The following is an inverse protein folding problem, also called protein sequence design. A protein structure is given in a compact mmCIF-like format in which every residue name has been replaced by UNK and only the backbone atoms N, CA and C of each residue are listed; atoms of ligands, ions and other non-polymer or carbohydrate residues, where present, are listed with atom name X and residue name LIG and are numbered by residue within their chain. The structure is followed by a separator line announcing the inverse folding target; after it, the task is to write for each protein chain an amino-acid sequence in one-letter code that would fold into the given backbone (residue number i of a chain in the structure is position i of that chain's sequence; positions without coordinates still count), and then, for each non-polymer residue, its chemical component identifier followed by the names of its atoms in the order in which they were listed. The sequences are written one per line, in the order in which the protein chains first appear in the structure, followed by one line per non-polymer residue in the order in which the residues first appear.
data_IF_235672913283
#
_entry.id   IF_235672913283
#
_cell.length_a   1.000
_cell.length_b   1.000
_cell.length_c   1.000
_cell.angle_alpha   90.00
_cell.angle_beta   90.00
_cell.angle_gamma   90.00
#
_symmetry.space_group_name_H-M   'P 1'
#
loop_
_entity.id
_entity.type
_entity.pdbx_description
1 polymer ?
#
# COMPACT_ATOMS: atom_id res chain seq x y z
N UNK A 1 -4.43 7.81 -2.29
CA UNK A 1 -5.02 7.24 -3.57
C UNK A 1 -6.29 6.53 -3.79
N UNK A 2 -7.38 6.67 -2.92
CA UNK A 2 -8.48 5.24 -2.71
C UNK A 2 -9.64 5.84 -3.21
N UNK A 3 -9.72 5.62 -4.74
CA UNK A 3 -10.91 5.55 -5.26
C UNK A 3 -11.66 3.95 -4.77
N UNK A 4 -12.57 4.57 -4.28
CA UNK A 4 -13.77 3.62 -3.87
C UNK A 4 -14.49 2.93 -5.40
N UNK A 5 -13.81 2.03 -5.91
CA UNK A 5 -14.37 1.18 -6.61
C UNK A 5 -15.11 -0.23 -6.16
N UNK A 6 -16.64 0.03 -6.04
CA UNK A 6 -17.04 -1.37 -5.88
C UNK A 6 -16.48 -2.53 -6.07
N UNK A 7 -16.33 -3.70 -4.73
CA UNK A 7 -16.08 -4.81 -4.51
C UNK A 7 -16.41 -5.49 -6.04
N UNK A 8 -14.83 -5.85 -6.33
CA UNK A 8 -14.97 -7.23 -7.18
C UNK A 8 -15.44 -7.85 -6.62
N UNK A 9 -16.91 -8.33 -7.08
CA UNK A 9 -17.56 -9.85 -7.47
C UNK A 9 -16.80 -10.60 -7.43
N UNK A 10 -16.94 -11.90 -6.68
CA UNK A 10 -16.26 -13.26 -6.82
C UNK A 10 -16.12 -13.32 -8.33
N UNK A 11 -14.60 -13.74 -8.63
CA UNK A 11 -14.64 -14.32 -10.39
C UNK A 11 -16.14 -14.82 -10.40
N UNK A 12 -16.44 -14.93 -11.93
CA UNK A 12 -17.43 -15.07 -12.23
C UNK A 12 -17.92 -16.01 -12.25
N UNK A 13 -18.65 -16.85 -11.12
CA UNK A 13 -19.25 -18.33 -10.17
C UNK A 13 -19.31 -18.96 -11.94
N UNK A 14 -20.32 -18.27 -12.99
CA UNK A 14 -21.25 -18.87 -13.78
C UNK A 14 -20.07 -18.98 -15.24
N UNK A 15 -19.07 -18.26 -15.22
CA UNK A 15 -17.84 -18.79 -15.95
C UNK A 15 -16.92 -19.95 -15.54
N UNK A 16 -16.62 -19.87 -14.51
CA UNK A 16 -15.87 -21.12 -13.65
C UNK A 16 -16.96 -22.51 -13.80
N UNK A 17 -18.13 -22.40 -13.43
CA UNK A 17 -18.81 -23.42 -13.74
C UNK A 17 -18.90 -23.71 -14.89
N UNK A 18 -18.84 -23.19 -16.16
CA UNK A 18 -19.02 -23.75 -17.45
C UNK A 18 -17.32 -24.67 -17.96
N UNK A 19 -16.08 -23.96 -17.44
CA UNK A 19 -14.91 -24.23 -17.31
C UNK A 19 -14.99 -25.82 -16.49
N UNK A 20 -15.50 -25.65 -15.37
CA UNK A 20 -15.79 -27.10 -14.24
C UNK A 20 -16.38 -28.05 -15.32
N UNK A 21 -17.11 -27.61 -15.75
CA UNK A 21 -18.63 -28.53 -16.77
C UNK A 21 -17.63 -28.92 -17.42
N UNK A 22 -16.88 -28.07 -18.69
CA UNK A 22 -16.62 -28.28 -20.26
C UNK A 22 -14.87 -29.55 -19.86
N UNK A 23 -14.26 -29.50 -18.83
CA UNK A 23 -13.54 -30.44 -18.39
C UNK A 23 -13.81 -31.78 -17.77
N UNK A 24 -14.95 -32.02 -17.30
CA UNK A 24 -15.84 -33.15 -17.01
C UNK A 24 -15.14 -32.89 -15.17
N UNK A 25 -15.14 -32.09 -14.44
CA UNK A 25 -14.54 -32.45 -13.30
C UNK A 25 -15.18 -30.95 -12.30
N UNK A 26 -16.38 -31.50 -11.79
CA UNK A 26 -17.66 -30.49 -11.18
C UNK A 26 -16.29 -30.14 -9.78
N UNK A 27 -15.88 -30.61 -9.45
CA UNK A 27 -14.72 -30.65 -7.50
C UNK A 27 -13.77 -30.19 -7.92
N UNK A 28 -12.94 -29.99 -9.07
CA UNK A 28 -11.68 -29.87 -9.37
C UNK A 28 -11.01 -28.50 -8.36
N UNK A 29 -12.09 -27.51 -8.34
CA UNK A 29 -11.15 -26.47 -7.64
C UNK A 29 -10.93 -26.73 -6.12
N UNK A 30 -12.03 -27.40 -5.32
CA UNK A 30 -11.89 -28.19 -4.07
C UNK A 30 -10.64 -28.60 -3.85
N UNK A 31 -10.84 -30.26 -4.84
CA UNK A 31 -9.84 -30.97 -4.80
C UNK A 31 -8.28 -30.32 -4.84
N UNK A 32 -8.23 -28.87 -5.95
CA UNK A 32 -7.10 -28.24 -6.19
C UNK A 32 -6.60 -27.55 -5.02
N UNK A 33 -7.38 -26.87 -4.53
CA UNK A 33 -7.63 -26.11 -3.28
C UNK A 33 -7.09 -26.47 -1.71
N UNK A 34 -7.81 -27.80 -1.84
CA UNK A 34 -7.87 -28.37 -0.10
C UNK A 34 -7.79 -29.86 -0.10
N UNK A 35 -7.09 -30.37 -1.10
CA UNK A 35 -6.80 -31.76 -1.11
C UNK A 35 -5.42 -32.30 -1.56
N UNK A 36 -4.96 -30.88 -2.01
CA UNK A 36 -3.44 -30.97 -2.24
C UNK A 36 -2.31 -30.42 -1.77
N UNK A 37 -0.83 -30.14 -1.24
CA UNK A 37 -0.38 -29.67 -0.79
C UNK A 37 -0.11 -28.48 -1.46
N UNK A 38 0.72 -27.50 -0.84
CA UNK A 38 0.91 -25.69 -2.28
C UNK A 38 2.34 -26.68 -2.69
N UNK A 39 3.23 -27.40 -2.19
CA UNK A 39 4.45 -28.04 -3.12
C UNK A 39 3.62 -28.63 -4.46
N UNK A 40 2.72 -29.72 -4.15
CA UNK A 40 2.06 -30.20 -4.82
C UNK A 40 1.25 -29.43 -6.20
N UNK A 41 0.50 -28.77 -5.64
CA UNK A 41 -0.08 -27.44 -6.43
C UNK A 41 0.59 -26.67 -7.09
N UNK A 42 1.77 -26.29 -6.68
CA UNK A 42 2.86 -25.56 -7.11
C UNK A 42 3.57 -26.61 -8.15
N UNK A 43 4.07 -27.58 -8.01
CA UNK A 43 4.25 -28.76 -8.87
C UNK A 43 3.36 -28.94 -10.47
N UNK A 44 2.18 -29.09 -10.37
CA UNK A 44 1.25 -28.88 -11.03
C UNK A 44 1.27 -27.59 -12.25
N UNK A 45 1.05 -26.50 -11.17
CA UNK A 45 0.63 -24.73 -12.03
C UNK A 45 2.17 -24.94 -12.81
N UNK A 46 3.71 -24.97 -12.38
CA UNK A 46 4.62 -24.97 -12.87
C UNK A 46 4.94 -25.35 -13.80
N UNK A 47 4.29 -26.87 -13.83
CA UNK A 47 3.93 -27.76 -15.25
C UNK A 47 3.14 -27.27 -16.78
N UNK A 48 2.09 -26.72 -15.71
CA UNK A 48 1.27 -26.49 -17.08
C UNK A 48 1.44 -25.07 -17.74
N UNK A 49 2.43 -24.40 -17.00
CA UNK A 49 2.91 -23.07 -17.23
C UNK A 49 4.01 -23.19 -18.34
N UNK A 50 4.51 -24.32 -17.97
CA UNK A 50 5.94 -24.94 -18.92
C UNK A 50 5.31 -25.09 -20.37
N UNK A 51 4.08 -25.97 -20.15
CA UNK A 51 3.35 -26.39 -21.55
C UNK A 51 2.92 -25.19 -22.12
N UNK A 52 2.07 -24.49 -21.69
CA UNK A 52 1.82 -23.20 -22.79
C UNK A 52 2.94 -22.11 -22.82
N UNK A 53 3.85 -22.02 -22.22
CA UNK A 53 5.05 -21.46 -22.75
C UNK A 53 5.48 -22.06 -23.57
N UNK A 54 6.17 -23.41 -23.77
CA UNK A 54 6.18 -24.36 -25.06
C UNK A 54 5.32 -23.86 -26.25
N UNK A 55 4.09 -23.24 -26.18
CA UNK A 55 3.23 -23.38 -27.29
C UNK A 55 3.11 -22.07 -28.14
N UNK A 56 3.86 -21.59 -27.19
CA UNK A 56 4.04 -19.75 -27.97
C UNK A 56 5.24 -19.50 -28.56
N UNK A 57 4.92 -18.58 -29.54
CA UNK A 57 5.85 -18.55 -30.34
C UNK A 57 6.51 -16.82 -30.42
N UNK A 58 7.48 -16.61 -30.69
CA UNK A 58 8.21 -14.95 -30.93
C UNK A 58 7.37 -14.18 -31.14
N UNK A 59 6.54 -14.38 -32.30
CA UNK A 59 5.60 -13.58 -32.71
C UNK A 59 4.49 -13.46 -31.88
N UNK A 60 3.70 -14.00 -31.38
CA UNK A 60 2.52 -14.42 -30.17
C UNK A 60 3.26 -13.98 -29.06
N UNK A 61 4.29 -14.02 -28.78
CA UNK A 61 4.72 -13.37 -27.68
C UNK A 61 4.94 -11.66 -27.70
N UNK A 62 5.50 -11.24 -28.97
CA UNK A 62 5.40 -9.81 -29.24
C UNK A 62 4.16 -9.34 -28.94
N UNK A 63 3.27 -10.20 -29.87
CA UNK A 63 1.58 -9.73 -29.77
C UNK A 63 0.90 -9.68 -28.63
N UNK A 64 1.45 -10.57 -27.52
CA UNK A 64 0.95 -10.60 -25.79
C UNK A 64 1.28 -9.18 -25.59
N UNK A 65 2.57 -8.86 -25.82
CA UNK A 65 3.49 -7.78 -25.16
C UNK A 65 2.31 -6.39 -25.45
N UNK A 66 2.39 -6.14 -26.86
CA UNK A 66 1.28 -5.08 -27.19
C UNK A 66 0.36 -4.71 -26.89
N UNK A 67 -0.40 -5.76 -26.19
CA UNK A 67 -1.91 -6.28 -25.48
C UNK A 67 -1.52 -6.21 -24.36
N UNK A 68 -0.70 -6.04 -23.33
CA UNK A 68 -0.87 -6.03 -22.03
C UNK A 68 -0.63 -4.66 -21.43
N UNK A 69 -1.46 -4.08 -20.92
CA UNK A 69 -1.59 -2.93 -19.42
C UNK A 69 -0.80 -2.71 -18.62
N UNK A 70 -0.25 -4.07 -18.56
CA UNK A 70 0.84 -4.83 -16.92
C UNK A 70 2.19 -4.70 -17.67
N UNK A 71 2.27 -4.94 -18.89
CA UNK A 71 3.99 -5.38 -19.27
C UNK A 71 4.33 -4.41 -19.99
N UNK A 72 3.34 -3.16 -20.82
CA UNK A 72 4.07 -1.64 -21.66
C UNK A 72 4.86 -0.96 -20.30
N UNK A 73 5.52 -0.34 -20.83
CA UNK A 73 6.71 0.56 -20.00
C UNK A 73 5.70 1.74 -19.29
N UNK A 74 6.32 2.37 -18.52
CA UNK A 74 6.06 4.15 -18.23
C UNK A 74 6.68 4.90 -19.12
N UNK A 75 5.69 5.98 -19.29
CA UNK A 75 6.09 6.93 -20.16
C UNK A 75 6.64 8.14 -19.49
N UNK A 76 7.30 7.71 -18.54
CA UNK A 76 8.12 9.01 -17.76
C UNK A 76 9.36 9.37 -17.73
N UNK A 77 10.29 10.20 -17.80
CA UNK A 77 11.79 9.83 -18.47
C UNK A 77 12.24 9.60 -16.95
N UNK A 78 13.37 8.41 -17.19
CA UNK A 78 13.47 7.24 -16.76
C UNK A 78 14.41 8.36 -15.70
N UNK A 79 15.61 9.08 -15.87
CA UNK A 79 16.67 10.02 -15.82
C UNK A 79 16.02 10.80 -14.45
N UNK A 80 14.63 11.88 -14.83
CA UNK A 80 14.46 12.87 -14.04
C UNK A 80 13.44 11.76 -13.47
N UNK A 81 12.88 11.20 -13.30
CA UNK A 81 11.74 10.60 -12.40
C UNK A 81 12.36 9.86 -11.36
N UNK A 82 13.99 9.18 -11.83
CA UNK A 82 14.80 8.61 -10.61
C UNK A 82 15.40 10.25 -9.25
N UNK A 83 15.91 11.09 -10.51
CA UNK A 83 16.60 12.06 -9.48
C UNK A 83 15.15 13.10 -8.70
N UNK A 84 14.05 12.92 -8.92
CA UNK A 84 13.12 13.16 -8.37
C UNK A 84 12.33 12.02 -7.28
N UNK A 85 12.81 11.46 -7.19
CA UNK A 85 12.50 10.21 -6.49
C UNK A 85 13.75 9.93 -5.19
N UNK A 86 14.92 10.02 -5.87
CA UNK A 86 15.75 10.53 -5.02
C UNK A 86 15.80 11.81 -4.07
N UNK A 87 15.54 12.40 -4.17
CA UNK A 87 15.10 14.65 -3.99
C UNK A 87 14.24 13.78 -2.67
N UNK A 88 13.21 12.98 -2.72
CA UNK A 88 12.27 13.02 -1.70
C UNK A 88 12.69 11.43 -0.38
N UNK A 89 13.47 11.16 -1.18
CA UNK A 89 14.18 9.87 -0.40
C UNK A 89 15.34 10.70 0.52
N UNK A 90 15.84 11.44 -0.03
CA UNK A 90 17.23 12.31 1.16
C UNK A 90 16.10 12.83 2.27
N UNK A 91 15.30 13.55 2.03
CA UNK A 91 14.54 14.39 2.98
C UNK A 91 13.88 13.00 4.14
N UNK A 92 13.27 12.33 3.77
CA UNK A 92 12.78 10.94 4.26
C UNK A 92 13.59 10.58 5.32
N UNK A 93 15.11 10.20 4.86
CA UNK A 93 16.55 9.77 5.71
C UNK A 93 16.86 10.66 6.49
N UNK A 94 16.77 12.08 6.20
CA UNK A 94 17.38 13.25 7.11
C UNK A 94 16.20 13.11 8.22
N UNK A 95 14.91 12.24 7.87
CA UNK A 95 13.75 12.04 8.79
C UNK A 95 14.21 10.95 10.00
N UNK A 96 14.97 10.30 9.91
CA UNK A 96 15.48 8.86 10.66
C UNK A 96 14.90 7.78 10.54
N UNK A 97 14.28 7.37 9.11
CA UNK A 97 13.47 6.40 8.49
C UNK A 97 14.67 5.80 8.16
N UNK A 98 14.69 4.08 7.79
CA UNK A 98 15.83 3.30 7.50
C UNK A 98 15.06 3.17 5.73
N UNK A 99 16.06 3.22 5.10
CA UNK A 99 15.54 2.68 3.90
C UNK A 99 16.06 0.97 3.68
N UNK A 100 14.95 0.55 2.91
CA UNK A 100 15.11 -0.75 2.59
C UNK A 100 14.68 -1.22 1.31
N UNK A 101 15.53 -2.07 0.29
CA UNK A 101 14.72 -2.83 -0.74
C UNK A 101 14.04 -3.91 -0.60
N UNK A 102 12.36 -3.79 -1.27
CA UNK A 102 11.61 -4.77 -1.24
C UNK A 102 11.72 -5.73 -2.32
N UNK A 103 11.48 -7.06 -2.05
CA UNK A 103 11.39 -7.78 -3.74
C UNK A 103 9.76 -7.20 -4.46
N UNK A 104 10.10 -7.96 -5.73
CA UNK A 104 9.28 -7.18 -6.81
C UNK A 104 7.76 -8.23 -6.35
N UNK A 105 7.87 -9.47 -5.61
CA UNK A 105 6.65 -10.02 -5.16
C UNK A 105 6.36 -10.13 -3.51
N UNK A 106 5.51 -10.40 -3.18
CA UNK A 106 5.13 -10.94 -1.76
C UNK A 106 4.66 -12.07 -1.73
N UNK A 107 4.01 -12.67 -0.55
CA UNK A 107 3.63 -13.87 -0.27
C UNK A 107 2.10 -14.01 -0.70
N UNK A 108 1.38 -15.03 -1.37
CA UNK A 108 0.47 -14.57 -1.87
C UNK A 108 -1.07 -14.39 -0.43
N UNK A 109 -1.45 -13.25 -0.81
CA UNK A 109 -2.13 -12.84 0.59
C UNK A 109 -1.86 -11.92 0.95
N UNK A 110 -1.02 -11.39 1.07
CA UNK A 110 -0.40 -10.06 1.46
C UNK A 110 -1.07 -8.69 1.44
N UNK A 111 -2.42 -8.44 0.92
CA UNK A 111 -3.06 -7.64 0.40
C UNK A 111 -4.33 -8.24 1.27
N UNK A 112 -4.73 -9.01 0.89
CA UNK A 112 -6.01 -9.60 1.50
C UNK A 112 -6.56 -10.30 2.89
N UNK A 113 -5.67 -10.70 3.34
CA UNK A 113 -5.13 -11.26 4.89
C UNK A 113 -4.76 -10.24 6.19
N UNK A 114 -4.38 -9.29 4.82
CA UNK A 114 -4.02 -7.82 6.46
C UNK A 114 -4.69 -6.27 6.14
N UNK A 115 -4.86 -6.30 4.86
CA UNK A 115 -5.53 -4.88 4.03
C UNK A 115 -6.91 -5.12 3.94
N UNK A 116 -7.46 -6.15 3.98
CA UNK A 116 -9.03 -6.37 3.64
C UNK A 116 -9.34 -5.83 2.20
N UNK A 117 -8.61 -6.03 1.02
CA UNK A 117 -8.19 -6.05 -0.37
C UNK A 117 -8.56 -7.07 -0.89
N UNK A 118 -9.40 -7.68 -1.61
CA UNK A 118 -9.88 -8.91 -2.30
C UNK A 118 -8.71 -9.47 -3.30
N UNK A 119 -8.51 -10.75 -3.12
CA UNK A 119 -7.22 -11.19 -3.70
C UNK A 119 -7.65 -10.90 -5.66
N UNK A 120 -8.31 -10.65 -6.25
CA UNK A 120 -8.83 -10.23 -7.53
C UNK A 120 -8.13 -8.97 -7.54
N UNK A 121 -8.13 -8.27 -6.71
CA UNK A 121 -7.58 -6.60 -7.14
C UNK A 121 -5.61 -7.03 -7.57
N UNK A 122 -5.41 -8.02 -6.82
CA UNK A 122 -3.94 -8.50 -6.81
C UNK A 122 -3.71 -9.60 -8.35
N UNK A 123 -2.41 -9.30 -9.08
CA UNK A 123 -1.69 -9.95 -9.44
C UNK A 123 -1.11 -11.29 -8.52
N UNK A 124 -2.12 -12.17 -8.48
CA UNK A 124 -1.09 -13.57 -8.17
C UNK A 124 -0.41 -14.08 -9.16
N UNK A 125 0.62 -14.63 -8.16
CA UNK A 125 1.79 -15.37 -9.04
C UNK A 125 1.64 -16.96 -8.57
N UNK A 126 1.99 -17.77 -9.42
CA UNK A 126 2.94 -19.39 -9.05
C UNK A 126 3.87 -18.90 -7.52
N UNK A 127 3.89 -20.49 -6.75
CA UNK A 127 5.11 -20.59 -5.69
C UNK A 127 4.49 -19.63 -4.60
N UNK A 128 3.12 -19.86 -4.40
CA UNK A 128 2.45 -19.04 -3.00
C UNK A 128 2.67 -17.37 -3.51
N UNK A 129 3.30 -16.93 -4.13
CA UNK A 129 3.54 -15.45 -4.31
C UNK A 129 2.50 -14.34 -5.28
N UNK A 130 2.47 -12.83 -4.82
CA UNK A 130 1.71 -12.07 -5.73
C UNK A 130 2.60 -11.16 -5.96
N UNK A 131 2.36 -10.49 -7.01
CA UNK A 131 3.14 -9.40 -7.15
C UNK A 131 2.63 -8.16 -6.48
N UNK A 132 4.01 -7.43 -6.53
CA UNK A 132 3.75 -5.91 -5.27
C UNK A 132 2.89 -4.88 -5.32
N UNK A 133 1.53 -5.15 -4.64
CA UNK A 133 0.68 -4.24 -4.72
C UNK A 133 0.60 -3.45 -4.10
N UNK A 134 1.17 -3.41 -2.91
CA UNK A 134 1.20 -2.53 -1.68
C UNK A 134 2.64 -2.68 -0.78
N UNK A 135 3.40 -2.22 -0.60
CA UNK A 135 4.49 -1.52 0.33
C UNK A 135 4.38 -1.87 1.64
N UNK A 136 3.14 -1.42 1.83
CA UNK A 136 3.21 -0.87 3.58
C UNK A 136 2.54 -2.11 4.14
N UNK A 137 2.04 -3.32 3.57
CA UNK A 137 2.01 -4.68 4.08
C UNK A 137 3.16 -5.48 4.17
N UNK A 138 3.86 -5.44 2.98
CA UNK A 138 5.49 -6.04 3.27
C UNK A 138 6.30 -5.43 3.96
N UNK A 139 6.69 -4.26 4.11
CA UNK A 139 7.13 -3.63 5.38
C UNK A 139 6.30 -4.00 6.40
N UNK A 140 5.76 -3.76 6.82
CA UNK A 140 4.61 -4.51 7.94
C UNK A 140 4.95 -6.08 8.54
N UNK A 141 5.30 -6.90 7.43
CA UNK A 141 5.88 -8.18 7.16
C UNK A 141 7.11 -8.48 7.84
N UNK A 142 7.63 -7.39 7.39
CA UNK A 142 9.96 -7.05 7.54
C UNK A 142 10.00 -6.62 9.02
N UNK A 143 8.89 -5.73 9.22
CA UNK A 143 8.96 -4.98 11.04
C UNK A 143 8.68 -6.36 11.95
N UNK A 144 7.71 -6.77 11.26
CA UNK A 144 7.30 -8.10 12.58
C UNK A 144 8.17 -9.05 12.05
N UNK A 145 8.69 -9.70 11.44
CA UNK A 145 9.88 -10.43 10.94
C UNK A 145 11.33 -9.37 11.74
N UNK A 146 11.80 -8.68 11.80
CA UNK A 146 13.16 -8.16 12.57
C UNK A 146 12.75 -8.03 13.66
N UNK A 147 11.65 -7.82 14.30
CA UNK A 147 10.89 -8.04 15.91
C UNK A 147 11.26 -9.47 16.58
N UNK A 148 10.54 -10.49 15.53
CA UNK A 148 10.46 -11.46 16.38
C UNK A 148 11.72 -12.35 16.62
N UNK A 149 12.86 -12.02 15.41
CA UNK A 149 14.04 -12.52 15.29
C UNK A 149 14.72 -11.72 15.98
N UNK A 150 14.73 -10.50 16.68
CA UNK A 150 15.84 -10.29 17.27
C UNK A 150 16.64 -9.31 16.68
N UNK A 151 16.08 -8.96 15.48
CA UNK A 151 17.06 -7.90 14.47
C UNK A 151 16.93 -6.88 15.06
N UNK A 152 15.90 -6.21 15.48
CA UNK A 152 15.49 -4.69 16.04
C UNK A 152 15.45 -5.12 17.25
N UNK A 153 15.92 -4.66 18.70
CA UNK A 153 15.22 -4.82 19.72
C UNK A 153 14.91 -3.25 20.28
N UNK A 154 13.95 -2.49 20.82
CA UNK A 154 13.84 -1.63 21.67
C UNK A 154 14.22 -1.09 22.83
N UNK A 155 15.38 -0.16 22.92
CA UNK A 155 16.15 -0.32 24.33
C UNK A 155 14.98 0.11 25.20
N UNK A 156 14.03 1.13 25.08
CA UNK A 156 12.91 1.68 25.68
C UNK A 156 11.81 1.27 25.15
N UNK A 157 10.45 1.41 25.45
CA UNK A 157 9.12 1.15 25.14
C UNK A 157 8.81 2.54 24.51
N UNK A 158 9.51 3.19 24.23
CA UNK A 158 9.29 4.62 23.31
C UNK A 158 9.67 4.35 21.79
N UNK A 159 10.75 3.90 22.05
CA UNK A 159 11.74 3.68 20.61
C UNK A 159 10.69 2.84 19.46
N UNK A 160 10.62 3.33 18.40
CA UNK A 160 9.84 3.04 17.44
C UNK A 160 11.11 2.69 16.13
N UNK A 161 10.65 1.41 15.63
CA UNK A 161 10.88 1.33 14.39
C UNK A 161 10.48 2.11 13.11
N UNK A 162 11.30 2.27 12.23
CA UNK A 162 10.66 3.14 10.94
C UNK A 162 11.46 2.76 9.54
N UNK A 163 10.91 2.47 8.92
CA UNK A 163 11.07 1.71 7.70
C UNK A 163 10.42 2.77 6.55
N UNK A 164 11.08 3.05 5.08
CA UNK A 164 10.82 3.53 4.22
C UNK A 164 11.47 3.05 2.87
N UNK A 165 10.83 2.95 1.43
CA UNK A 165 11.08 2.61 0.16
C UNK A 165 10.19 2.89 -0.73
N UNK A 166 11.25 2.94 -1.75
CA UNK A 166 10.20 3.41 -3.19
C UNK A 166 9.87 2.07 -3.76
N UNK A 167 8.91 1.86 -4.72
CA UNK A 167 8.67 0.90 -5.58
C UNK A 167 7.21 1.00 -6.52
N UNK A 168 7.66 0.17 -7.46
CA UNK A 168 6.69 0.11 -8.64
C UNK A 168 5.31 -0.95 -8.23
N UNK A 169 3.96 -0.71 -7.64
CA UNK A 169 3.17 -1.33 -7.45
C UNK A 169 2.16 -1.85 -8.62
N UNK A 170 1.81 -2.87 -9.41
CA UNK A 170 0.65 -3.81 -10.14
C UNK A 170 -0.38 -4.20 -9.51
N UNK A 171 -1.45 -3.09 -9.97
CA UNK A 171 -2.81 -3.02 -9.88
C UNK A 171 -3.92 -3.92 -10.71
N UNK A 172 -5.06 -4.38 -10.74
CA UNK A 172 -5.76 -5.37 -11.47
C UNK A 172 -6.73 -4.33 -11.93
N UNK A 173 -7.50 -3.80 -11.12
CA UNK A 173 -8.88 -3.30 -12.00
C UNK A 173 -8.49 -2.36 -12.96
N UNK A 174 -9.34 -2.24 -13.91
CA UNK A 174 -9.04 -0.94 -14.66
C UNK A 174 -9.28 0.11 -14.24
N UNK A 175 -8.42 1.45 -14.51
CA UNK A 175 -8.66 2.39 -13.92
C UNK A 175 -9.11 2.90 -15.36
N UNK A 176 -10.26 4.61 -15.18
CA UNK A 176 -11.12 5.42 -16.08
C UNK A 176 -9.65 6.66 -16.13
N UNK A 177 -9.03 6.67 -15.34
CA UNK A 177 -8.56 8.50 -15.75
C UNK A 177 -6.78 8.36 -16.27
N UNK A 178 -6.37 8.89 -17.34
CA UNK A 178 -4.95 8.80 -17.98
C UNK A 178 -3.87 9.16 -17.16
N UNK A 179 -4.10 9.89 -15.66
CA UNK A 179 -2.96 10.22 -14.99
C UNK A 179 -2.39 8.64 -14.36
N UNK A 180 -3.85 7.56 -14.13
CA UNK A 180 -3.35 5.95 -13.22
C UNK A 180 -2.65 5.17 -14.55
N UNK A 181 -1.76 4.76 -13.83
CA UNK A 181 -1.42 3.32 -14.88
C UNK A 181 -1.58 1.98 -13.89
N UNK A 182 -2.04 1.02 -14.52
CA UNK A 182 -1.47 -0.55 -14.02
C UNK A 182 -1.02 -0.66 -13.08
N UNK A 183 0.76 -0.16 -13.42
CA UNK A 183 1.55 0.10 -12.85
C UNK A 183 2.25 1.32 -12.37
N UNK A 184 2.15 1.80 -10.89
CA UNK A 184 2.76 2.67 -10.97
C UNK A 184 4.33 3.25 -9.68
N UNK A 185 4.57 3.99 -9.75
CA UNK A 185 5.69 4.13 -8.33
C UNK A 185 5.04 4.48 -7.55
N UNK A 186 5.91 4.22 -5.89
CA UNK A 186 5.00 4.71 -4.84
C UNK A 186 6.65 4.89 -4.29
N UNK A 187 6.05 5.77 -2.95
CA UNK A 187 6.73 5.92 -1.77
C UNK A 187 6.00 5.48 -0.77
N UNK A 188 6.31 4.95 0.31
CA UNK A 188 5.72 4.02 1.60
C UNK A 188 6.47 4.31 2.74
N UNK A 189 5.64 4.64 3.85
CA UNK A 189 6.66 4.59 5.28
C UNK A 189 5.87 4.05 5.86
N UNK A 190 6.10 2.98 7.43
CA UNK A 190 5.36 2.33 7.76
C UNK A 190 6.18 2.65 9.12
N UNK A 191 5.87 3.18 10.40
CA UNK A 191 6.38 3.57 11.34
C UNK A 191 5.53 2.45 12.57
N UNK A 192 6.17 1.58 13.14
CA UNK A 192 6.19 0.01 14.31
C UNK A 192 6.61 1.25 15.82
N UNK A 193 5.85 0.68 16.83
CA UNK A 193 5.86 0.58 18.13
C UNK A 193 5.29 0.12 19.48
N UNK A 194 5.11 0.80 20.35
CA UNK A 194 4.12 0.41 21.27
C UNK A 194 3.18 1.23 22.17
N UNK A 195 2.16 0.52 22.08
CA UNK A 195 1.57 1.48 23.57
C UNK A 195 2.03 2.01 24.76
N UNK A 196 2.27 3.49 25.01
CA UNK A 196 2.73 3.91 25.73
C UNK A 196 1.70 4.73 26.54
N UNK A 197 0.30 4.88 26.52
CA UNK A 197 -0.87 5.23 27.46
C UNK A 197 -1.00 6.64 26.60
N UNK A 198 -2.48 7.06 27.53
CA UNK A 198 -2.88 8.29 26.94
C UNK A 198 -2.63 8.95 25.31
N UNK A 199 -3.10 7.59 24.25
CA UNK A 199 -2.67 7.90 22.84
C UNK A 199 -1.34 8.47 22.63
N UNK A 200 -0.49 8.26 23.83
CA UNK A 200 1.12 8.73 23.16
C UNK A 200 1.41 9.05 21.87
N UNK A 201 1.94 7.63 21.71
CA UNK A 201 2.47 6.93 20.58
C UNK A 201 2.00 7.00 18.90
N UNK A 202 0.42 7.13 19.28
CA UNK A 202 -0.45 7.67 18.23
C UNK A 202 -0.08 9.70 18.01
N UNK A 203 0.12 10.01 18.52
CA UNK A 203 -0.20 11.48 18.62
C UNK A 203 1.28 11.58 18.11
N UNK A 204 2.34 11.03 18.68
CA UNK A 204 3.66 11.09 18.36
C UNK A 204 3.84 10.97 16.87
N UNK A 205 3.62 9.53 17.05
CA UNK A 205 3.89 9.40 14.99
C UNK A 205 3.32 9.74 14.00
N UNK A 206 1.90 9.90 14.17
CA UNK A 206 1.23 11.19 12.75
C UNK A 206 1.31 12.55 12.75
N UNK A 207 2.05 13.13 14.00
CA UNK A 207 2.61 14.30 13.73
C UNK A 207 3.98 14.72 12.85
N UNK A 208 4.49 13.45 13.58
CA UNK A 208 6.09 12.98 12.54
C UNK A 208 5.81 12.96 11.20
N UNK A 209 4.61 12.16 10.93
CA UNK A 209 4.28 11.79 9.28
C UNK A 209 3.40 13.12 8.91
N UNK A 210 3.02 14.33 9.34
CA UNK A 210 2.28 15.42 8.70
C UNK A 210 3.61 16.13 8.27
N UNK A 211 4.44 16.62 9.59
CA UNK A 211 5.75 16.95 9.61
C UNK A 211 6.00 16.50 8.20
N UNK A 212 6.65 15.30 8.24
CA UNK A 212 7.50 14.31 6.76
C UNK A 212 6.32 14.86 5.44
N UNK A 213 5.27 14.73 5.53
CA UNK A 213 4.19 14.98 4.50
C UNK A 213 4.64 16.95 4.24
N UNK A 214 5.03 17.14 5.03
CA UNK A 214 4.97 19.05 5.11
C UNK A 214 6.76 19.51 4.22
N UNK A 215 7.54 18.93 4.77
CA UNK A 215 8.75 18.91 4.64
C UNK A 215 8.96 18.50 2.97
N UNK A 216 8.40 17.57 2.62
CA UNK A 216 8.63 16.93 1.06
C UNK A 216 7.58 17.03 0.30
N UNK A 217 6.34 18.05 0.29
CA UNK A 217 5.22 18.42 -0.14
C UNK A 217 5.70 20.26 -0.50
N UNK A 218 5.39 20.61 0.88
CA UNK A 218 5.14 21.93 0.69
C UNK A 218 6.69 23.08 1.20
N UNK A 219 8.18 22.28 1.96
CA UNK A 219 8.98 22.73 1.90
C UNK A 219 10.17 22.55 0.90
N UNK A 220 9.75 21.19 0.47
CA UNK A 220 11.18 20.87 -0.72
C UNK A 220 10.20 21.29 -2.39
N UNK A 221 9.12 20.97 -2.43
CA UNK A 221 8.52 20.94 -3.41
C UNK A 221 7.26 22.47 -3.49
N UNK A 222 7.61 22.96 -2.70
CA UNK A 222 6.87 24.50 -2.77
C UNK A 222 5.12 24.32 -2.94
N UNK A 223 4.64 23.35 -2.50
CA UNK A 223 2.98 22.80 -2.94
C UNK A 223 2.30 23.34 -1.86
N UNK A 224 1.26 23.97 -2.31
CA UNK A 224 -0.27 24.15 -1.88
C UNK A 224 -0.32 22.91 -1.25
N UNK A 225 -0.20 22.53 0.47
CA UNK A 225 -1.43 21.39 1.14
C UNK A 225 -2.00 21.40 1.84
N UNK A 226 -3.06 20.69 1.91
CA UNK A 226 -4.07 20.52 2.81
C UNK A 226 -4.21 19.02 3.59
N UNK A 227 -4.53 18.88 4.55
CA UNK A 227 -4.83 17.34 4.97
C UNK A 227 -6.54 17.50 5.94
N UNK A 228 -6.23 16.39 5.11
CA UNK A 228 -8.01 15.62 6.17
C UNK A 228 -7.64 14.61 7.05
N UNK A 229 -8.55 14.90 8.46
CA UNK A 229 -8.39 13.84 8.92
C UNK A 229 -9.35 13.09 8.84
N UNK A 230 -9.83 11.70 9.05
CA UNK A 230 -11.16 10.98 9.18
C UNK A 230 -11.09 9.91 10.08
N UNK A 231 -12.09 10.36 11.24
CA UNK A 231 -12.19 9.48 12.01
C UNK A 231 -12.69 8.00 11.81
N UNK A 232 -11.97 6.67 12.41
CA UNK A 232 -12.38 5.13 11.98
C UNK A 232 -12.52 4.73 12.62
N UNK A 233 -13.30 3.66 12.78
CA UNK A 233 -13.60 2.87 13.98
C UNK A 233 -12.58 2.31 14.40
N UNK A 234 -13.17 1.09 15.19
CA UNK A 234 -11.63 0.29 15.83
C UNK A 234 -11.12 0.45 16.58
N UNK A 235 -10.83 1.84 17.19
CA UNK A 235 -9.72 2.26 18.38
C UNK A 235 -10.58 2.67 19.27
N UNK A 236 -10.11 2.46 20.77
CA UNK A 236 -11.35 1.81 21.85
C UNK A 236 -11.45 3.69 22.25
N UNK A 237 -10.19 4.36 21.98
CA UNK A 237 -10.69 5.47 22.93
C UNK A 237 -10.70 6.57 21.43
N UNK A 238 -11.11 6.47 21.17
CA UNK A 238 -11.15 7.59 19.67
C UNK A 238 -11.58 9.05 19.75
N UNK A 239 -12.21 9.16 20.87
CA UNK A 239 -12.83 10.82 21.06
C UNK A 239 -11.65 11.30 21.94
N UNK A 240 -10.86 10.18 22.66
CA UNK A 240 -9.33 11.12 23.39
C UNK A 240 -8.33 11.29 22.59
N UNK A 241 -8.32 10.17 21.34
CA UNK A 241 -7.06 10.68 20.14
C UNK A 241 -7.44 11.69 19.63
N UNK A 242 -8.73 12.05 19.16
CA UNK A 242 -9.32 13.19 18.38
C UNK A 242 -8.57 14.58 19.17
N UNK A 243 -9.31 14.30 20.68
CA UNK A 243 -8.38 15.48 21.42
C UNK A 243 -7.08 15.70 21.47
N UNK A 244 -6.37 14.70 21.60
CA UNK A 244 -5.00 14.78 21.46
C UNK A 244 -4.38 15.51 20.54
N UNK A 245 -4.92 15.01 19.30
CA UNK A 245 -3.98 15.45 17.90
C UNK A 245 -4.56 16.96 17.83
N UNK A 246 -5.88 17.01 17.93
CA UNK A 246 -6.51 18.49 17.74
C UNK A 246 -5.49 19.30 18.68
N UNK A 247 -5.76 18.99 20.12
CA UNK A 247 -4.60 20.27 20.88
C UNK A 247 -3.55 20.37 20.36
N UNK A 248 -2.66 18.83 19.95
CA UNK A 248 -1.20 19.55 19.40
C UNK A 248 -0.82 19.83 18.16
N UNK A 249 -1.71 19.89 17.29
CA UNK A 249 -2.18 20.41 15.79
C UNK A 249 -2.16 21.97 16.07
N UNK A 250 -3.03 22.62 16.80
CA UNK A 250 -3.47 24.07 17.39
C UNK A 250 -1.92 24.86 18.10
N UNK A 251 -1.38 24.05 18.87
CA UNK A 251 0.04 23.98 19.33
C UNK A 251 1.24 24.26 18.50
N UNK A 252 0.85 23.66 17.78
CA UNK A 252 1.99 23.96 16.33
C UNK A 252 1.65 24.99 15.83
N UNK A 253 0.61 25.38 15.67
CA UNK A 253 0.56 26.68 14.94
C UNK A 253 0.65 26.50 13.43
N UNK A 254 0.24 25.04 12.68
CA UNK A 254 0.96 24.93 11.07
C UNK A 254 0.04 25.81 10.42
N UNK A 255 0.67 26.72 9.58
CA UNK A 255 0.33 27.22 8.13
C UNK A 255 -0.64 25.99 7.68
N UNK A 256 -0.74 25.04 7.64
CA UNK A 256 -1.54 23.79 6.87
C UNK A 256 -2.89 23.54 7.01
N UNK A 257 -3.58 23.77 6.30
CA UNK A 257 -5.19 24.05 7.05
C UNK A 257 -5.45 22.08 7.13
N UNK A 258 -5.69 22.44 8.28
CA UNK A 258 -6.94 20.30 8.79
C UNK A 258 -8.09 20.71 8.61
N UNK A 259 -8.87 19.87 7.92
CA UNK A 259 -10.12 19.47 8.21
C UNK A 259 -10.54 17.80 8.51
N UNK A 260 -11.26 17.80 9.49
CA UNK A 260 -11.60 16.96 10.16
C UNK A 260 -12.84 16.29 9.80
N UNK A 261 -12.99 14.71 9.65
CA UNK A 261 -14.07 14.42 8.68
C UNK A 261 -14.60 13.20 8.80
N UNK A 262 -16.43 12.91 8.77
CA UNK A 262 -16.31 11.40 9.29
C UNK A 262 -16.06 10.99 7.43
N UNK A 263 -15.96 9.31 7.52
CA UNK A 263 -15.62 8.64 6.73
C UNK A 263 -17.03 8.13 5.57
N UNK A 264 -17.00 8.50 4.50
CA UNK A 264 -17.90 8.73 3.31
C UNK A 264 -18.30 7.04 3.19
N UNK A 265 -17.03 6.29 3.18
CA UNK A 265 -17.01 4.62 2.78
C UNK A 265 -16.44 3.81 3.60
N UNK A 266 -16.82 2.61 3.87
CA UNK A 266 -16.29 1.57 4.46
C UNK A 266 -14.86 1.14 4.53
N UNK A 267 -13.86 2.07 4.19
CA UNK A 267 -12.56 1.41 3.95
C UNK A 267 -12.14 1.21 5.63
N UNK A 268 -12.23 0.21 5.81
CA UNK A 268 -12.78 -0.77 7.01
C UNK A 268 -11.19 -1.80 7.85
N UNK A 269 -10.00 -0.91 7.30
CA UNK A 269 -8.70 -1.43 7.49
C UNK A 269 -8.13 -0.49 8.46
N UNK A 270 -8.56 0.45 8.34
CA UNK A 270 -7.48 1.74 9.23
C UNK A 270 -8.73 2.18 10.26
N UNK A 271 -7.45 1.93 11.71
CA UNK A 271 -8.11 2.11 12.97
C UNK A 271 -7.99 3.79 13.56
N UNK A 272 -9.08 4.39 14.00
CA UNK A 272 -8.85 5.20 14.68
C UNK A 272 -8.75 6.53 14.25
N UNK A 273 -7.96 6.65 13.40
CA UNK A 273 -7.37 8.08 12.55
C UNK A 273 -6.72 7.12 10.89
N UNK A 274 -7.27 7.76 10.04
CA UNK A 274 -6.86 7.96 8.89
C UNK A 274 -6.67 9.71 8.61
N UNK A 275 -5.20 9.90 7.44
CA UNK A 275 -5.30 10.87 7.00
C UNK A 275 -4.82 11.02 5.49
N UNK A 276 -5.43 12.12 4.97
CA UNK A 276 -5.14 11.98 3.29
C UNK A 276 -4.14 13.41 3.16
N UNK A 277 -3.43 13.69 2.41
CA UNK A 277 -2.75 14.64 1.92
C UNK A 277 -3.44 14.97 0.54
N UNK A 278 -3.83 16.31 0.64
CA UNK A 278 -4.14 16.71 -1.08
C UNK A 278 -3.23 17.79 -0.87
N UNK A 279 -2.62 17.71 -2.60
CA UNK A 279 -1.80 18.77 -3.56
C UNK A 279 -2.97 20.20 -3.64
N UNK A 280 -2.82 21.13 -3.94
CA UNK A 280 -3.63 22.03 -4.75
C UNK A 280 -2.50 22.87 -5.62
N UNK A 281 -3.27 22.26 -7.08
CA UNK A 281 -2.60 23.04 -8.12
C UNK A 281 -3.74 23.32 -9.46
N UNK A 282 -3.32 25.05 -9.75
CA UNK A 282 -3.79 25.17 -10.76
C UNK A 282 -5.68 24.96 -10.75
N UNK A 283 -6.03 24.77 -9.94
CA UNK A 283 -7.70 24.91 -9.26
C UNK A 283 -8.45 23.41 -9.40
N UNK A 284 -7.52 22.45 -8.95
CA UNK A 284 -7.56 21.55 -8.96
C UNK A 284 -6.77 20.84 -7.76
N UNK A 285 -7.50 19.82 -6.91
CA UNK A 285 -7.44 19.11 -5.91
C UNK A 285 -6.92 17.94 -5.98
N UNK A 286 -5.46 17.39 -5.68
CA UNK A 286 -5.18 15.82 -5.73
C UNK A 286 -4.39 15.14 -4.42
N UNK A 287 -5.68 13.89 -4.41
CA UNK A 287 -5.17 13.30 -3.01
C UNK A 287 -3.74 12.21 -3.38
N UNK A 288 -2.50 12.83 -3.08
CA UNK A 288 -1.42 12.38 -3.62
C UNK A 288 -0.66 11.45 -2.93
N UNK A 289 -1.24 11.05 -1.13
CA UNK A 289 -0.91 10.53 0.05
C UNK A 289 -2.22 10.00 0.89
N UNK A 290 -1.92 9.04 1.52
CA UNK A 290 -2.96 8.37 2.24
C UNK A 290 -1.67 7.69 3.45
N UNK A 291 -2.53 7.68 4.68
CA UNK A 291 -2.03 6.64 5.59
C UNK A 291 -3.00 7.07 6.88
N UNK A 292 -2.18 6.10 7.99
CA UNK A 292 -3.16 5.74 9.28
C UNK A 292 -3.13 4.88 9.91
N UNK A 293 -3.82 4.26 11.25
CA UNK A 293 -3.07 3.49 12.02
C UNK A 293 -3.70 2.28 11.74
N UNK A 294 -3.04 0.88 12.11
CA UNK A 294 -3.61 0.14 11.34
C UNK A 294 -3.15 -0.92 12.81
N UNK A 295 -4.08 -2.15 12.35
CA UNK A 295 -3.87 -3.55 14.13
C UNK A 295 -2.96 -4.34 13.40
N UNK A 296 -2.41 -4.07 11.99
CA UNK A 296 -1.04 -5.40 11.16
C UNK A 296 -0.35 -6.04 12.14
N UNK A 297 0.56 -5.41 12.77
CA UNK A 297 1.52 -5.73 13.79
C UNK A 297 0.75 -6.52 15.23
N UNK A 298 -0.25 -5.73 15.61
CA UNK A 298 -1.10 -6.32 16.60
C UNK A 298 -1.50 -7.80 16.41
N UNK A 299 -1.78 -8.31 15.23
CA UNK A 299 -2.72 -9.13 14.51
C UNK A 299 -1.29 -10.42 14.01
N UNK A 300 -0.43 -9.53 13.36
CA UNK A 300 0.64 -10.62 13.09
C UNK A 300 1.88 -11.33 13.96
N UNK A 301 2.08 -10.15 15.35
CA UNK A 301 2.79 -10.92 16.59
C UNK A 301 1.30 -10.47 17.49
N UNK A 302 0.57 -11.12 17.67
CA UNK A 302 -0.49 -11.92 18.41
C UNK A 302 -0.10 -10.73 19.98
N UNK A 303 0.00 -9.70 19.66
CA UNK A 303 0.36 -8.50 20.59
C UNK A 303 -0.28 -7.33 20.64
N UNK A 304 -1.48 -7.31 21.86
CA UNK A 304 -2.02 -6.03 22.06
C UNK A 304 -1.25 -4.48 22.14
N UNK A 305 -0.08 -5.12 22.72
CA UNK A 305 0.37 -3.85 23.36
C UNK A 305 1.19 -3.00 21.74
N UNK A 306 1.25 -3.75 20.79
CA UNK A 306 1.87 -3.09 19.28
C UNK A 306 0.94 -2.22 19.12
N UNK A 307 1.87 -0.96 17.96
CA UNK A 307 1.09 0.01 17.24
C UNK A 307 1.75 0.14 16.04
N UNK A 308 0.58 0.54 14.52
CA UNK A 308 1.43 0.96 13.29
C UNK A 308 1.41 1.92 12.88
N UNK A 309 1.62 2.77 12.20
CA UNK A 309 1.09 4.09 11.41
C UNK A 309 1.77 3.55 9.89
N UNK A 310 0.96 3.34 8.83
CA UNK A 310 1.50 3.33 7.81
C UNK A 310 0.78 4.67 6.40
N UNK A 311 1.97 4.61 5.74
CA UNK A 311 1.36 5.81 4.84
C UNK A 311 1.93 5.96 3.22
N UNK A 312 1.39 5.68 2.41
CA UNK A 312 1.54 6.11 0.78
C UNK A 312 1.45 7.19 0.44
N UNK A 313 3.00 7.64 -0.62
CA UNK A 313 2.67 8.81 -1.62
C UNK A 313 2.94 8.85 -2.47
N UNK A 314 1.59 8.47 -4.02
CA UNK A 314 2.20 8.00 -5.50
C UNK A 314 2.98 9.16 -6.07
N UNK A 315 4.28 8.77 -6.07
CA UNK A 315 5.36 9.67 -6.61
C UNK A 315 5.53 9.87 -8.20
N UNK A 316 5.05 8.66 -8.98
CA UNK A 316 4.42 9.21 -10.67
C UNK A 316 3.42 10.10 -10.80
N UNK A 317 1.99 9.50 -9.64
CA UNK A 317 0.81 10.87 -9.53
C UNK A 317 1.56 11.85 -9.52
N UNK A 318 2.39 12.21 -8.26
CA UNK A 318 3.23 13.68 -8.13
C UNK A 318 3.87 14.19 -8.88
N UNK A 319 4.82 13.36 -9.74
CA UNK A 319 5.83 13.71 -10.85
C UNK A 319 4.99 14.27 -12.14
N UNK A 320 3.53 13.53 -12.63
CA UNK A 320 2.81 13.97 -13.32
C UNK A 320 2.09 15.10 -13.35
N UNK A 321 1.79 15.07 -11.85
CA UNK A 321 1.00 16.26 -11.60
C UNK A 321 1.79 17.60 -12.15
N UNK A 322 2.80 17.25 -11.45
CA UNK A 322 4.01 18.58 -11.70
C UNK A 322 4.37 18.73 -12.96
N UNK A 323 4.97 18.11 -13.69
CA UNK A 323 5.51 18.20 -14.66
C UNK A 323 5.14 17.57 -15.69
N UNK A 324 4.40 16.83 -16.20
CA UNK A 324 3.16 16.98 -17.59
C UNK A 324 2.27 17.66 -17.89
N UNK A 325 3.07 18.28 -18.79
CA UNK A 325 1.97 19.18 -20.22
C UNK A 325 1.17 18.20 -20.57
N UNK A 326 0.25 18.84 -20.48
CA UNK A 326 -1.23 18.19 -20.86
C UNK A 326 -1.22 17.74 -22.31
#
# INVERSE_FOLDING_TARGET
MSQSQKEPTQPDAVALQKILHKLGYPDLLEKLGENISGSELNTLLLTLMAQRAAQSSPPMLLQQYQHSRFAMPSQLPLVAFSEFELSLQKIIHAFGFQDIILSPVAPLGSCSVVGTVHQNKILSAIRGMEVMADITNAMALEICRRKQTREWVPATDKDTLRLFTTHRHLRTPPIQNAKFSPHFAILGCVVSGRDQGDCQFETFVILEQLKLYKALLADHLHLSIKVKLYLREGYSALSLLQERIAKVLEELNTSVPVEWLKPDTENAYYQGIQFKIMVVTNDQTWEVADGGFVDWSQKLLQNKKERMLISGLGTELLYKILFSTE
#
